data_IF_882153985456
#
_entry.id   IF_882153985456
#
_cell.length_a   1.000
_cell.length_b   1.000
_cell.length_c   1.000
_cell.angle_alpha   90.00
_cell.angle_beta   90.00
_cell.angle_gamma   90.00
#
_symmetry.space_group_name_H-M   'P 1'
#
loop_
_entity.id
_entity.type
_entity.pdbx_description
1 polymer ?
#
# COMPACT_ATOMS: atom_id res chain seq x y z
N UNK A 1 -12.66 -69.57 14.31
CA UNK A 1 -12.04 -68.82 14.78
C UNK A 1 -11.28 -67.96 13.85
N UNK A 2 -11.96 -67.05 14.23
CA UNK A 2 -11.85 -65.53 13.24
C UNK A 2 -10.51 -64.90 14.06
N UNK A 3 -10.27 -64.07 13.36
CA UNK A 3 -8.88 -63.10 14.19
C UNK A 3 -10.05 -61.90 14.03
N UNK A 4 -10.46 -60.96 15.00
CA UNK A 4 -10.80 -59.32 15.46
C UNK A 4 -9.62 -59.25 14.74
N UNK A 5 -10.48 -57.76 13.97
CA UNK A 5 -9.77 -56.47 12.93
C UNK A 5 -9.88 -55.79 14.17
N UNK A 6 -8.97 -54.83 14.75
CA UNK A 6 -9.20 -53.81 15.58
C UNK A 6 -9.30 -52.52 14.05
N UNK A 7 -9.98 -51.70 14.70
CA UNK A 7 -10.28 -50.17 13.47
C UNK A 7 -8.89 -49.36 14.11
N UNK A 8 -7.76 -49.56 13.15
CA UNK A 8 -7.04 -47.89 13.21
C UNK A 8 -7.47 -46.44 13.34
N UNK A 9 -7.81 -45.92 14.36
CA UNK A 9 -7.92 -44.77 14.33
C UNK A 9 -6.66 -43.60 13.90
N UNK A 10 -7.47 -43.11 12.51
CA UNK A 10 -6.26 -42.26 11.95
C UNK A 10 -6.79 -40.76 12.75
N UNK A 11 -6.64 -40.06 13.42
CA UNK A 11 -5.86 -38.93 13.57
C UNK A 11 -5.84 -38.00 12.98
N UNK A 12 -6.33 -37.40 11.84
CA UNK A 12 -6.56 -36.43 11.32
C UNK A 12 -6.12 -35.27 12.33
N UNK A 13 -4.51 -34.46 12.65
CA UNK A 13 -4.68 -33.14 13.36
C UNK A 13 -4.98 -32.40 12.27
N UNK A 14 -6.01 -31.31 11.98
CA UNK A 14 -6.74 -30.44 11.03
C UNK A 14 -6.05 -29.69 12.06
N UNK A 15 -4.66 -28.95 11.34
CA UNK A 15 -3.51 -27.66 11.59
C UNK A 15 -4.41 -26.71 11.06
N UNK A 16 -5.95 -26.00 11.52
CA UNK A 16 -6.18 -25.03 11.39
C UNK A 16 -5.75 -24.02 13.18
N UNK A 17 -5.12 -22.97 11.70
CA UNK A 17 -4.39 -22.03 12.63
C UNK A 17 -5.28 -21.32 13.79
N UNK A 18 -4.77 -21.38 15.22
CA UNK A 18 -5.43 -20.81 16.04
C UNK A 18 -5.62 -19.55 16.01
N UNK A 19 -7.04 -19.09 16.60
CA UNK A 19 -7.17 -17.57 16.50
C UNK A 19 -6.30 -16.99 17.47
N UNK A 20 -5.52 -15.85 17.24
CA UNK A 20 -4.90 -15.23 18.50
C UNK A 20 -5.76 -14.77 19.66
N UNK A 21 -5.81 -14.83 20.47
CA UNK A 21 -6.45 -14.16 21.52
C UNK A 21 -5.97 -12.82 21.90
N UNK A 22 -6.77 -12.07 22.46
CA UNK A 22 -7.00 -10.42 22.48
C UNK A 22 -5.99 -10.46 23.23
N UNK A 23 -5.42 -10.73 24.12
CA UNK A 23 -3.81 -10.26 24.72
C UNK A 23 -2.70 -10.80 23.45
N UNK A 24 -2.82 -11.69 22.32
CA UNK A 24 -1.51 -12.00 21.46
C UNK A 24 -2.54 -10.83 20.59
N UNK A 25 -3.56 -10.86 20.35
CA UNK A 25 -3.61 -9.23 18.84
C UNK A 25 -3.30 -8.12 19.34
N UNK A 26 -3.00 -7.49 20.90
CA UNK A 26 -2.68 -6.47 21.07
C UNK A 26 -1.25 -6.51 21.10
N UNK A 27 -0.84 -7.42 21.52
CA UNK A 27 1.06 -7.53 21.43
C UNK A 27 1.69 -7.47 19.96
N UNK A 28 0.90 -8.15 18.97
CA UNK A 28 0.95 -8.04 17.57
C UNK A 28 0.96 -6.63 17.16
N UNK A 29 -0.55 -5.88 17.22
CA UNK A 29 -0.65 -4.29 17.18
C UNK A 29 0.92 -3.40 17.23
N UNK A 30 0.80 -4.00 18.47
CA UNK A 30 2.37 -2.93 19.37
C UNK A 30 3.40 -3.61 19.20
N UNK A 31 3.71 -4.64 18.34
CA UNK A 31 4.88 -4.34 17.31
C UNK A 31 4.88 -4.04 15.86
N UNK A 32 3.68 -4.13 15.19
CA UNK A 32 3.17 -3.50 14.05
C UNK A 32 3.33 -1.51 14.30
N UNK A 33 2.74 -1.13 15.42
CA UNK A 33 2.73 0.33 15.15
C UNK A 33 4.19 0.89 15.36
N UNK A 34 5.07 0.10 16.40
CA UNK A 34 6.54 0.08 16.48
C UNK A 34 7.27 0.01 15.13
N UNK A 35 7.19 -0.96 14.49
CA UNK A 35 7.60 -0.95 13.03
C UNK A 35 7.24 0.23 12.22
N UNK A 36 5.87 0.52 12.14
CA UNK A 36 5.25 1.96 11.38
C UNK A 36 6.51 2.95 11.78
N UNK A 37 6.18 3.13 12.99
CA UNK A 37 6.87 4.34 13.22
C UNK A 37 8.65 4.48 13.61
N UNK A 38 9.15 3.43 13.12
CA UNK A 38 10.31 3.44 12.78
C UNK A 38 11.05 3.11 11.40
N UNK A 39 9.99 2.67 10.86
CA UNK A 39 10.26 2.63 9.44
C UNK A 39 10.20 3.88 8.78
N UNK A 40 9.18 4.25 9.17
CA UNK A 40 8.99 6.09 8.86
C UNK A 40 10.19 7.42 8.91
N UNK A 41 10.85 6.65 10.18
CA UNK A 41 11.71 7.59 11.53
C UNK A 41 13.00 7.30 10.38
N UNK A 42 13.41 6.14 10.56
CA UNK A 42 14.73 5.38 10.12
C UNK A 42 14.78 4.98 8.66
N UNK A 43 13.62 4.74 8.09
CA UNK A 43 13.78 3.76 7.11
C UNK A 43 13.85 2.29 7.28
N UNK A 44 13.56 1.45 6.38
CA UNK A 44 13.83 0.30 6.73
C UNK A 44 15.05 -0.30 6.94
N UNK A 45 16.13 -0.16 6.23
CA UNK A 45 17.41 -0.71 6.61
C UNK A 45 18.18 0.11 8.00
N UNK A 46 17.81 1.50 8.80
CA UNK A 46 18.21 2.34 9.39
C UNK A 46 17.61 1.09 10.57
N UNK A 47 16.61 0.48 11.02
CA UNK A 47 15.73 -0.01 11.84
C UNK A 47 16.04 -1.78 12.19
N UNK A 48 16.71 -2.10 13.75
CA UNK A 48 16.82 -3.32 13.68
C UNK A 48 15.45 -3.98 14.53
N UNK A 49 15.30 -5.74 14.58
CA UNK A 49 14.83 -6.18 15.10
C UNK A 49 14.48 -5.77 16.82
N UNK A 50 15.51 -5.74 17.12
CA UNK A 50 15.78 -4.98 18.34
C UNK A 50 14.98 -3.45 18.94
N UNK A 51 15.22 -2.58 18.00
CA UNK A 51 14.57 -1.39 18.25
C UNK A 51 13.37 -1.61 18.05
N UNK A 52 12.46 -2.51 17.23
CA UNK A 52 11.15 -2.73 17.08
C UNK A 52 10.54 -3.00 18.55
N UNK A 53 11.33 -4.31 18.95
CA UNK A 53 10.85 -4.82 20.14
C UNK A 53 10.80 -3.73 21.43
N UNK A 54 11.84 -3.05 21.38
CA UNK A 54 12.03 -2.23 22.51
C UNK A 54 11.27 -1.18 22.47
N UNK A 55 10.89 -0.40 21.33
CA UNK A 55 9.90 0.30 21.16
C UNK A 55 7.99 -0.45 21.56
N UNK A 56 8.47 -1.17 21.39
CA UNK A 56 7.16 -2.46 21.48
C UNK A 56 6.78 -2.34 22.77
N UNK A 57 7.98 -2.69 23.72
CA UNK A 57 7.78 -3.27 25.20
C UNK A 57 7.62 -4.58 25.26
N UNK A 58 8.53 -5.07 24.00
CA UNK A 58 8.75 -6.95 24.18
C UNK A 58 9.84 -7.23 24.04
N UNK A 59 9.90 -8.26 24.15
CA UNK A 59 11.14 -9.27 23.84
C UNK A 59 11.31 -10.14 22.38
N UNK A 60 13.01 -9.90 22.07
CA UNK A 60 12.90 -10.64 20.74
C UNK A 60 12.41 -12.28 20.52
N UNK A 61 12.29 -12.58 21.62
CA UNK A 61 11.44 -14.48 21.54
C UNK A 61 10.03 -13.96 21.09
N UNK A 62 9.39 -12.60 22.09
CA UNK A 62 7.83 -12.19 21.68
C UNK A 62 7.67 -11.85 20.29
N UNK A 63 8.78 -11.44 19.61
CA UNK A 63 8.70 -11.27 18.06
C UNK A 63 8.19 -11.99 17.45
N UNK A 64 9.59 -12.96 17.12
CA UNK A 64 9.06 -14.76 16.62
C UNK A 64 8.23 -15.51 17.00
N UNK A 65 6.99 -15.13 17.69
CA UNK A 65 6.13 -15.54 17.31
C UNK A 65 5.19 -15.42 16.61
N UNK A 66 5.17 -14.22 16.06
CA UNK A 66 4.11 -13.37 15.08
C UNK A 66 4.61 -13.39 13.80
N UNK A 67 6.20 -12.68 13.68
CA UNK A 67 7.17 -13.06 12.32
C UNK A 67 8.60 -13.64 12.31
N UNK A 68 8.71 -14.02 11.71
CA UNK A 68 9.95 -14.72 11.24
C UNK A 68 10.72 -14.31 11.24
N UNK A 69 11.06 -12.81 10.30
CA UNK A 69 11.84 -11.54 10.27
C UNK A 69 11.02 -10.63 10.11
N UNK A 70 12.11 -9.20 10.07
CA UNK A 70 12.08 -8.19 9.65
C UNK A 70 10.97 -7.66 8.77
N UNK A 71 11.42 -8.73 7.35
CA UNK A 71 11.20 -8.37 6.05
C UNK A 71 9.52 -8.95 6.00
N UNK A 72 9.16 -10.03 6.63
CA UNK A 72 7.90 -11.02 7.04
C UNK A 72 6.86 -9.93 7.65
N UNK A 73 7.67 -8.76 9.19
CA UNK A 73 6.89 -7.78 9.31
C UNK A 73 6.47 -7.07 8.06
N UNK A 74 7.12 -6.28 7.59
CA UNK A 74 6.99 -5.67 6.42
C UNK A 74 6.30 -6.20 5.71
N UNK A 75 6.10 -7.28 5.16
CA UNK A 75 5.20 -8.06 4.33
C UNK A 75 3.95 -8.02 4.69
N UNK A 76 3.42 -8.24 5.93
CA UNK A 76 2.48 -8.07 6.88
C UNK A 76 1.80 -7.08 6.67
N UNK A 77 2.72 -5.92 7.13
CA UNK A 77 2.19 -4.45 7.20
C UNK A 77 1.71 -3.95 5.53
N UNK A 78 2.25 -4.38 4.90
CA UNK A 78 2.46 -3.94 3.35
C UNK A 78 0.77 -4.72 2.83
N UNK A 79 0.76 -5.79 3.34
CA UNK A 79 -0.88 -6.73 3.16
C UNK A 79 -1.77 -6.37 3.74
N UNK A 80 -1.72 -5.56 5.02
CA UNK A 80 -2.33 -5.27 5.67
C UNK A 80 -2.87 -3.81 5.23
N UNK A 81 -2.32 -3.12 4.84
CA UNK A 81 -2.70 -1.59 4.32
C UNK A 81 -2.95 -1.38 3.02
N UNK A 82 -2.58 -2.65 2.10
CA UNK A 82 -3.56 -2.77 0.98
C UNK A 82 -4.98 -2.95 0.68
N UNK A 83 -4.74 -4.13 2.00
CA UNK A 83 -6.75 -4.67 2.51
C UNK A 83 -7.14 -3.58 2.73
N UNK A 84 -6.91 -2.55 3.47
CA UNK A 84 -7.54 -1.34 4.12
C UNK A 84 -7.63 -0.58 2.78
N UNK A 85 -6.92 0.07 1.76
CA UNK A 85 -7.07 0.79 0.64
C UNK A 85 -8.22 0.20 -0.80
N UNK A 86 -7.83 -1.43 -0.92
CA UNK A 86 -8.64 -1.92 -1.73
C UNK A 86 -9.81 -2.30 -1.27
N UNK A 87 -9.92 -2.90 -0.02
CA UNK A 87 -11.56 -3.17 0.52
C UNK A 87 -12.28 -2.43 0.89
N UNK A 88 -12.45 -0.92 1.00
CA UNK A 88 -13.41 -0.28 1.18
C UNK A 88 -13.60 0.43 -0.05
N UNK A 89 -13.32 0.18 -1.36
CA UNK A 89 -13.46 0.81 -2.45
C UNK A 89 -14.81 0.05 -2.43
N UNK A 90 -16.03 -0.13 -1.72
CA UNK A 90 -16.88 0.03 -2.21
C UNK A 90 -17.22 2.15 -2.45
N UNK A 91 -16.27 2.76 -2.47
CA UNK A 91 -16.44 4.27 -2.81
C UNK A 91 -16.85 4.05 -4.56
N UNK A 92 -18.24 4.24 -4.83
CA UNK A 92 -18.52 4.16 -5.86
C UNK A 92 -17.74 5.96 -5.84
N UNK A 93 -17.26 5.80 -7.02
CA UNK A 93 -16.34 7.09 -7.66
C UNK A 93 -16.84 7.57 -9.11
N UNK A 94 -17.46 8.94 -8.23
CA UNK A 94 -18.51 9.05 -9.21
C UNK A 94 -17.38 9.59 -10.97
N UNK A 95 -17.37 9.13 -10.89
CA UNK A 95 -15.88 9.18 -12.22
C UNK A 95 -16.32 10.75 -12.63
N UNK A 96 -15.09 11.09 -13.48
CA UNK A 96 -15.72 13.00 -13.51
C UNK A 96 -16.36 12.88 -14.95
N UNK A 97 -17.26 13.47 -15.70
CA UNK A 97 -18.43 13.33 -16.51
C UNK A 97 -17.96 14.54 -17.27
N UNK A 98 -17.23 16.07 -16.98
CA UNK A 98 -16.69 16.81 -17.75
C UNK A 98 -15.69 17.35 -17.44
N UNK A 99 -14.75 18.86 -17.97
CA UNK A 99 -13.73 19.46 -17.43
C UNK A 99 -13.86 20.07 -16.51
N UNK A 100 -15.38 20.32 -15.95
CA UNK A 100 -15.67 21.24 -14.63
C UNK A 100 -15.79 20.04 -13.35
N UNK A 101 -15.92 18.98 -13.79
CA UNK A 101 -15.76 17.63 -12.44
C UNK A 101 -14.69 18.06 -11.73
N UNK A 102 -13.74 19.34 -11.28
CA UNK A 102 -12.26 19.19 -10.59
C UNK A 102 -12.31 18.51 -9.26
N UNK A 103 -13.54 18.29 -8.79
CA UNK A 103 -13.85 17.56 -7.31
C UNK A 103 -13.66 16.37 -7.10
N UNK A 104 -13.54 15.61 -8.21
CA UNK A 104 -13.32 14.26 -8.22
C UNK A 104 -11.66 13.93 -7.88
N UNK A 105 -10.81 14.89 -9.23
CA UNK A 105 -9.97 14.75 -9.57
C UNK A 105 -8.82 14.97 -7.95
N UNK A 106 -9.37 16.10 -7.01
CA UNK A 106 -9.04 16.74 -5.82
C UNK A 106 -9.05 15.58 -5.05
N UNK A 107 -10.43 15.32 -4.68
CA UNK A 107 -10.78 14.18 -3.64
C UNK A 107 -10.12 12.84 -3.66
N UNK A 108 -9.85 12.53 -5.31
CA UNK A 108 -9.23 10.88 -4.94
C UNK A 108 -7.24 11.11 -4.77
N UNK A 109 -7.27 12.62 -5.44
CA UNK A 109 -5.65 12.62 -5.38
C UNK A 109 -5.39 12.98 -3.15
N UNK A 110 -5.97 13.81 -3.14
CA UNK A 110 -6.00 14.02 -1.71
C UNK A 110 -5.90 12.81 -0.74
N UNK A 111 -7.20 11.77 -0.83
CA UNK A 111 -7.18 10.65 -0.19
C UNK A 111 -5.86 9.79 -1.11
N UNK A 112 -5.62 9.64 -2.04
CA UNK A 112 -3.85 9.12 -2.73
C UNK A 112 -2.84 9.69 -1.42
N UNK A 113 -3.02 11.05 -1.32
CA UNK A 113 -1.62 12.05 -0.77
C UNK A 113 -1.68 11.22 0.79
N UNK A 114 -3.11 11.82 1.56
CA UNK A 114 -2.69 11.43 2.96
C UNK A 114 -2.63 9.85 3.30
N UNK A 115 -2.73 8.72 2.18
CA UNK A 115 -2.32 7.55 2.56
C UNK A 115 -1.41 6.99 2.22
N UNK A 116 -0.48 7.61 1.34
CA UNK A 116 0.97 7.67 1.10
C UNK A 116 1.66 8.61 2.05
N UNK A 117 1.19 9.85 3.02
CA UNK A 117 1.93 9.89 4.17
C UNK A 117 1.46 9.61 5.10
N UNK A 118 0.57 8.75 5.40
CA UNK A 118 0.23 8.00 6.59
C UNK A 118 1.29 6.50 6.63
N UNK A 119 2.03 5.70 5.30
CA UNK A 119 2.58 4.56 5.26
C UNK A 119 3.81 4.85 4.56
N UNK A 120 4.48 6.11 4.22
CA UNK A 120 5.46 6.10 3.11
C UNK A 120 6.92 5.06 3.73
N UNK A 121 7.01 5.24 4.98
CA UNK A 121 7.98 4.39 5.88
C UNK A 121 7.85 3.24 5.20
N UNK A 122 6.89 2.48 4.82
CA UNK A 122 6.54 0.94 4.45
C UNK A 122 6.34 1.01 2.82
N UNK A 123 5.82 1.91 1.92
CA UNK A 123 5.99 2.24 1.04
C UNK A 123 7.68 1.97 0.22
N UNK A 124 8.14 3.08 1.13
CA UNK A 124 9.44 2.95 0.72
C UNK A 124 10.49 1.93 0.73
N UNK A 125 9.84 1.42 2.03
CA UNK A 125 10.58 0.13 2.12
C UNK A 125 10.33 -1.43 0.88
N UNK A 126 8.84 -1.18 0.87
CA UNK A 126 8.59 -2.29 0.13
C UNK A 126 8.99 -1.60 -2.09
N UNK A 127 9.27 -0.34 -2.19
CA UNK A 127 9.81 0.09 -3.23
C UNK A 127 11.45 -0.45 -3.23
N UNK A 128 12.24 -0.68 -2.06
CA UNK A 128 13.77 -0.71 -2.05
C UNK A 128 13.93 -2.30 -2.52
N UNK A 129 12.65 -3.01 -1.75
CA UNK A 129 13.06 -4.86 -1.64
C UNK A 129 12.49 -5.08 -3.05
N UNK A 130 11.80 -4.37 -3.58
CA UNK A 130 10.93 -4.96 -4.91
C UNK A 130 12.09 -5.48 -6.18
N UNK A 131 13.09 -4.28 -5.85
CA UNK A 131 14.48 -4.67 -6.88
C UNK A 131 15.02 -5.86 -6.81
N UNK A 132 14.79 -6.68 -5.67
CA UNK A 132 15.91 -7.94 -5.87
C UNK A 132 14.88 -9.17 -5.01
N UNK A 133 13.37 -8.43 -4.73
CA UNK A 133 12.33 -9.77 -3.57
C UNK A 133 11.30 -9.97 -4.61
N UNK A 134 11.35 -10.99 -5.36
CA UNK A 134 9.01 -11.33 -6.04
C UNK A 134 8.06 -11.11 -4.95
N UNK A 135 8.64 -11.28 -3.93
CA UNK A 135 7.45 -11.16 -3.04
C UNK A 135 6.98 -9.67 -2.82
N UNK A 136 8.38 -8.86 -2.70
CA UNK A 136 7.77 -7.53 -2.51
C UNK A 136 7.29 -6.64 -4.04
N UNK A 137 8.10 -6.90 -5.22
CA UNK A 137 7.63 -6.86 -6.29
C UNK A 137 6.36 -7.09 -6.90
N UNK A 138 5.79 -8.27 -5.80
CA UNK A 138 3.92 -8.59 -6.07
C UNK A 138 3.08 -7.82 -5.61
N UNK A 139 3.86 -7.00 -4.50
CA UNK A 139 3.25 -6.21 -3.21
C UNK A 139 3.09 -4.45 -4.29
N UNK A 140 4.21 -4.50 -4.57
CA UNK A 140 4.26 -3.20 -5.36
C UNK A 140 3.44 -2.91 -6.97
N UNK A 141 3.42 -4.03 -7.47
CA UNK A 141 2.57 -4.17 -8.79
C UNK A 141 1.31 -4.42 -8.08
N UNK A 142 0.48 -4.91 -7.04
CA UNK A 142 -0.91 -4.67 -6.28
C UNK A 142 -1.06 -3.37 -5.89
N UNK A 143 -0.36 -2.83 -5.70
CA UNK A 143 -0.75 -1.13 -5.06
C UNK A 143 -0.88 -0.10 -6.68
N UNK A 144 0.35 -0.80 -7.33
CA UNK A 144 0.13 0.00 -8.66
C UNK A 144 -1.13 0.11 -9.00
N UNK A 145 -1.58 -1.51 -9.63
CA UNK A 145 -2.56 -1.85 -10.47
C UNK A 145 -3.88 -1.45 -9.79
N UNK A 146 -3.80 -1.04 -8.40
CA UNK A 146 -5.09 0.04 -8.24
C UNK A 146 -5.12 1.15 -8.29
N UNK A 147 -4.34 2.00 -8.64
CA UNK A 147 -4.21 2.97 -9.12
C UNK A 147 -4.54 3.16 -10.55
N UNK A 148 -3.68 2.63 -11.23
CA UNK A 148 -4.24 1.72 -12.74
C UNK A 148 -5.41 1.72 -13.29
N UNK A 149 -5.96 1.02 -11.91
CA UNK A 149 -7.83 0.53 -12.23
C UNK A 149 -8.44 2.04 -11.99
N UNK A 150 -8.09 2.94 -11.69
CA UNK A 150 -8.83 4.51 -11.03
C UNK A 150 -8.60 5.23 -12.34
N UNK A 151 -7.44 4.69 -12.25
CA UNK A 151 -7.08 6.02 -13.90
C UNK A 151 -8.07 5.58 -15.15
N UNK A 152 -7.52 4.67 -15.42
CA UNK A 152 -8.17 3.59 -16.78
C UNK A 152 -10.11 4.15 -16.47
N UNK A 153 -10.53 3.42 -15.34
CA UNK A 153 -11.54 3.63 -15.33
C UNK A 153 -12.61 5.49 -15.87
N UNK A 154 -11.14 6.47 -15.76
CA UNK A 154 -11.51 7.89 -15.42
C UNK A 154 -11.63 8.30 -16.94
N UNK A 155 -10.03 7.40 -17.61
CA UNK A 155 -10.10 7.90 -19.06
C UNK A 155 -10.96 7.18 -19.76
N UNK A 156 -11.66 5.98 -19.66
CA UNK A 156 -12.98 5.57 -20.52
C UNK A 156 -14.08 6.15 -20.30
N UNK A 157 -14.43 6.70 -19.38
CA UNK A 157 -15.18 7.70 -18.73
C UNK A 157 -15.08 8.75 -19.88
N UNK A 158 -13.59 9.63 -19.33
CA UNK A 158 -13.80 10.88 -20.43
C UNK A 158 -14.12 10.60 -22.10
N UNK A 159 -13.57 9.07 -22.50
CA UNK A 159 -13.55 8.54 -23.80
C UNK A 159 -15.25 8.31 -24.10
N UNK A 160 -15.99 7.56 -23.28
CA UNK A 160 -17.32 8.02 -23.38
C UNK A 160 -18.50 9.51 -24.04
N UNK A 161 -17.89 10.24 -23.18
CA UNK A 161 -18.04 11.87 -23.65
C UNK A 161 -17.18 12.44 -24.13
N UNK A 162 -16.28 12.30 -25.38
CA UNK A 162 -16.14 12.72 -26.54
C UNK A 162 -14.61 13.39 -26.46
N UNK A 163 -14.35 13.47 -24.76
CA UNK A 163 -12.93 13.59 -24.37
C UNK A 163 -11.58 12.47 -24.63
N UNK A 164 -10.27 13.15 -24.56
CA UNK A 164 -9.35 11.82 -24.48
C UNK A 164 -9.37 10.57 -25.57
N UNK A 165 -10.21 10.74 -26.53
CA UNK A 165 -10.30 10.05 -27.47
C UNK A 165 -9.03 9.62 -28.19
N UNK A 166 -7.69 10.35 -28.71
CA UNK A 166 -6.90 9.94 -29.10
C UNK A 166 -5.90 8.95 -27.86
N UNK A 167 -6.09 8.82 -26.74
CA UNK A 167 -5.38 8.18 -25.68
C UNK A 167 -5.52 6.50 -25.65
N UNK A 168 -4.81 5.78 -25.48
CA UNK A 168 -4.84 4.41 -25.09
C UNK A 168 -5.09 4.11 -23.34
N UNK A 169 -6.35 3.95 -22.80
CA UNK A 169 -6.36 3.73 -21.28
C UNK A 169 -5.72 3.39 -20.14
N UNK A 170 -4.92 2.09 -20.69
CA UNK A 170 -4.06 1.03 -19.93
C UNK A 170 -2.70 1.77 -19.93
N UNK A 171 -2.15 2.57 -20.81
CA UNK A 171 -0.92 3.16 -21.20
C UNK A 171 -0.96 4.29 -20.47
N UNK A 172 -1.90 5.01 -20.74
CA UNK A 172 -2.20 6.89 -20.03
C UNK A 172 -2.46 6.48 -18.39
N UNK A 173 -2.84 5.26 -18.04
CA UNK A 173 -3.28 5.31 -16.22
C UNK A 173 -2.50 4.65 -16.27
N UNK A 174 -0.83 3.88 -16.36
CA UNK A 174 0.20 3.36 -16.16
C UNK A 174 1.24 4.71 -15.85
N UNK A 175 1.37 5.47 -16.91
CA UNK A 175 1.85 6.64 -16.99
C UNK A 175 1.91 7.15 -15.54
N UNK A 176 0.53 7.60 -15.59
CA UNK A 176 -0.17 8.45 -14.10
C UNK A 176 0.32 8.09 -12.90
N UNK A 177 -0.11 6.65 -12.99
CA UNK A 177 0.46 6.10 -11.84
C UNK A 177 1.84 5.79 -11.39
N UNK A 178 2.65 5.63 -12.43
CA UNK A 178 4.10 5.61 -11.87
C UNK A 178 4.48 7.21 -11.66
N UNK A 179 3.54 8.46 -12.30
CA UNK A 179 4.20 10.10 -12.24
C UNK A 179 3.89 10.22 -11.16
N UNK A 180 2.66 9.27 -10.28
CA UNK A 180 2.05 9.61 -9.04
C UNK A 180 3.04 9.21 -7.57
N UNK A 181 3.20 7.82 -8.27
CA UNK A 181 4.10 6.90 -7.26
C UNK A 181 5.62 7.64 -7.16
N UNK A 182 6.09 8.32 -7.86
CA UNK A 182 7.45 8.70 -8.15
C UNK A 182 7.58 10.04 -7.60
N UNK A 183 7.00 10.83 -7.81
CA UNK A 183 6.32 12.41 -7.33
C UNK A 183 6.23 12.33 -5.69
N UNK A 184 5.79 11.35 -5.35
CA UNK A 184 4.83 11.37 -4.16
C UNK A 184 6.05 10.86 -3.14
N UNK A 185 6.59 9.62 -3.23
CA UNK A 185 7.73 9.08 -2.84
C UNK A 185 8.62 10.21 -2.51
N UNK A 186 9.57 10.80 -3.80
CA UNK A 186 10.28 12.01 -3.85
C UNK A 186 10.11 12.78 -3.01
N UNK A 187 8.61 13.83 -2.91
CA UNK A 187 8.42 15.11 -1.89
C UNK A 187 7.95 14.16 -0.73
N UNK A 188 7.51 13.17 -0.33
CA UNK A 188 7.36 12.40 1.17
C UNK A 188 9.03 11.83 1.45
N UNK A 189 9.95 11.69 1.10
CA UNK A 189 10.84 11.15 1.79
C UNK A 189 11.93 12.51 2.33
N UNK A 190 12.20 12.20 3.77
CA UNK A 190 13.20 12.98 4.80
C UNK A 190 14.41 13.23 3.89
N UNK A 191 14.66 13.02 2.74
CA UNK A 191 16.17 12.96 2.41
C UNK A 191 15.92 13.96 0.75
N UNK A 192 15.23 14.12 0.44
CA UNK A 192 14.53 15.20 -1.01
C UNK A 192 14.77 16.33 -1.13
N UNK A 193 15.19 17.15 0.44
CA UNK A 193 16.61 18.24 -0.04
C UNK A 193 17.21 18.21 -0.65
N UNK A 194 17.65 17.27 -1.69
CA UNK A 194 18.49 17.25 -2.59
C UNK A 194 17.79 18.09 -4.17
N UNK A 195 17.00 18.43 -4.31
CA UNK A 195 16.07 18.85 -5.63
C UNK A 195 15.49 20.07 -5.13
N UNK A 196 16.01 21.08 -3.93
CA UNK A 196 15.92 21.98 -3.46
C UNK A 196 14.40 22.84 -3.64
N UNK A 197 13.42 21.75 -3.95
CA UNK A 197 11.88 21.90 -3.84
C UNK A 197 11.26 21.69 -2.28
N UNK A 198 10.49 22.39 -1.70
CA UNK A 198 9.60 22.02 -0.67
C UNK A 198 8.33 22.38 -1.60
N UNK A 199 7.43 21.87 -1.50
CA UNK A 199 6.20 21.87 -1.77
C UNK A 199 5.13 21.86 -0.33
N UNK A 200 4.15 21.92 -0.44
CA UNK A 200 3.26 22.09 0.74
C UNK A 200 2.38 20.74 0.10
N UNK A 201 1.66 20.35 1.17
CA UNK A 201 1.08 19.30 0.73
C UNK A 201 -0.47 19.75 -0.33
N UNK A 202 -1.16 20.80 -0.11
CA UNK A 202 -2.23 21.27 -1.10
C UNK A 202 -1.17 21.78 -2.50
N UNK A 203 -0.10 22.48 -2.43
CA UNK A 203 0.82 22.32 -3.97
C UNK A 203 0.90 21.09 -4.44
N UNK A 204 1.31 20.14 -3.76
CA UNK A 204 1.17 18.84 -4.74
C UNK A 204 0.19 18.14 -5.01
N UNK A 205 -0.77 18.24 -3.83
CA UNK A 205 -2.31 17.58 -4.47
C UNK A 205 -2.60 18.73 -5.67
N UNK A 206 -2.72 19.78 -5.37
CA UNK A 206 -2.93 20.51 -6.53
C UNK A 206 -2.23 20.21 -8.36
N UNK A 207 -1.16 20.00 -8.48
CA UNK A 207 -0.27 19.95 -8.84
C UNK A 207 -0.55 18.72 -9.88
N UNK A 208 -1.12 17.33 -8.92
CA UNK A 208 -1.33 16.28 -9.45
C UNK A 208 -2.37 15.89 -9.78
N UNK A 209 -3.69 16.61 -9.39
CA UNK A 209 -4.87 16.70 -9.38
C UNK A 209 -5.03 17.26 -11.34
N UNK A 210 -3.91 18.34 -11.54
CA UNK A 210 -4.27 19.17 -12.25
C UNK A 210 -3.45 18.32 -13.17
N UNK A 211 -2.26 17.82 -13.38
CA UNK A 211 -1.59 17.16 -14.03
C UNK A 211 -2.90 15.55 -14.96
N UNK A 212 -3.81 15.06 -14.20
CA UNK A 212 -4.44 14.51 -14.06
C UNK A 212 -5.48 14.34 -15.10
N UNK A 213 -6.13 15.83 -14.92
CA UNK A 213 -7.46 16.01 -15.47
C UNK A 213 -7.12 16.79 -16.58
N UNK A 214 -5.88 17.57 -16.71
CA UNK A 214 -5.14 18.05 -18.08
C UNK A 214 -5.09 17.04 -19.24
N UNK A 215 -4.65 15.83 -18.62
CA UNK A 215 -4.15 14.35 -19.35
C UNK A 215 -5.44 14.74 -20.15
N UNK A 216 -6.83 14.34 -19.40
CA UNK A 216 -8.44 13.49 -20.02
C UNK A 216 -8.87 14.59 -20.82
N UNK A 217 -8.74 16.23 -20.33
CA UNK A 217 -9.71 17.00 -20.77
C UNK A 217 -8.72 18.66 -21.65
N UNK A 218 -7.25 18.39 -21.80
CA UNK A 218 -6.87 19.25 -22.69
C UNK A 218 -6.48 20.82 -22.17
N UNK A 219 -7.22 21.40 -20.55
CA UNK A 219 -6.82 22.25 -20.06
C UNK A 219 -7.39 22.45 -18.41
#
# INVERSE_FOLDING_TARGET
MEPSSRPQHADGVSDVPRALSSKGRQTQKAIEDAARKLFAERGFHGTTLVDITSAAGRSPAVFYRYYSDKEDLLAALAESFLHEVVQPSGLRLHLPESPHDTRFFVTVVSAYWDMFKQSIGIMVAVDQLAATQPRFAGLQNQFRQFGIDIVSASVLRAQHHGYATGLQPEHTALAIALLFEQFTTVCLRPDSAGLGLRLSDADAITTLSTIWKKTLYGF
#
